data_IF_149408197691
#
_entry.id   IF_149408197691
#
_cell.length_a   1.000
_cell.length_b   1.000
_cell.length_c   1.000
_cell.angle_alpha   90.00
_cell.angle_beta   90.00
_cell.angle_gamma   90.00
#
_symmetry.space_group_name_H-M   'P 1'
#
loop_
_entity.id
_entity.type
_entity.pdbx_description
1 polymer ?
#
# COMPACT_ATOMS: atom_id res chain seq x y z
N UNK A 1 3.16 17.28 8.86
CA UNK A 1 2.57 16.50 9.03
C UNK A 1 2.95 14.89 7.92
N UNK A 2 2.69 13.74 9.10
CA UNK A 2 3.22 13.09 8.08
C UNK A 2 1.80 12.11 7.13
N UNK A 3 1.40 11.77 6.24
CA UNK A 3 0.72 10.98 5.55
C UNK A 3 0.78 9.38 5.55
N UNK A 4 0.07 8.50 5.65
CA UNK A 4 -0.13 7.34 5.87
C UNK A 4 -1.06 6.48 5.11
N UNK A 5 -0.44 5.66 4.45
CA UNK A 5 -1.39 4.90 3.24
C UNK A 5 -0.92 3.48 3.93
N UNK A 6 -2.37 2.83 4.30
CA UNK A 6 -2.93 1.82 5.11
C UNK A 6 -3.79 1.03 4.20
N UNK A 7 -3.34 -0.64 3.68
CA UNK A 7 -4.09 -1.13 2.61
C UNK A 7 -4.13 -2.58 3.77
N UNK A 8 -5.01 -3.01 3.33
CA UNK A 8 -5.26 -4.48 3.64
C UNK A 8 -5.56 -5.32 2.14
N UNK A 9 -4.68 -6.44 1.56
CA UNK A 9 -4.40 -7.16 0.38
C UNK A 9 -4.61 -8.47 0.87
N UNK A 10 -5.57 -8.65 -0.14
CA UNK A 10 -5.81 -10.48 -0.05
C UNK A 10 -5.12 -10.62 -1.39
N UNK A 11 -4.19 -11.37 -1.53
CA UNK A 11 -3.47 -11.76 -2.64
C UNK A 11 -4.11 -13.13 -3.57
N UNK A 12 -4.98 -12.46 -4.72
CA UNK A 12 -5.71 -13.99 -5.28
C UNK A 12 -4.43 -14.78 -6.45
N UNK A 13 -3.90 -13.92 -6.98
CA UNK A 13 -2.82 -14.46 -7.96
C UNK A 13 -0.92 -13.88 -7.34
N UNK A 14 -0.81 -14.99 -6.49
CA UNK A 14 0.80 -14.78 -6.11
C UNK A 14 1.47 -14.35 -7.30
N UNK A 15 1.57 -14.79 -8.31
CA UNK A 15 2.47 -14.87 -9.81
C UNK A 15 2.50 -13.10 -9.97
N UNK A 16 1.26 -13.11 -10.25
CA UNK A 16 0.91 -11.95 -10.88
C UNK A 16 1.52 -10.72 -9.92
N UNK A 17 0.98 -10.56 -8.56
CA UNK A 17 1.21 -9.77 -7.42
C UNK A 17 2.53 -9.44 -7.62
N UNK A 18 3.72 -10.94 -7.48
CA UNK A 18 5.05 -10.50 -7.05
C UNK A 18 5.67 -9.38 -8.51
N UNK A 19 5.03 -9.27 -9.52
CA UNK A 19 5.15 -8.79 -10.51
C UNK A 19 4.88 -6.82 -10.08
N UNK A 20 3.63 -6.67 -9.53
CA UNK A 20 3.47 -5.25 -8.91
C UNK A 20 4.58 -5.04 -7.97
N UNK A 21 4.62 -6.11 -6.98
CA UNK A 21 5.30 -6.08 -6.00
C UNK A 21 6.70 -5.32 -6.34
N UNK A 22 7.60 -6.35 -7.52
CA UNK A 22 8.85 -5.82 -7.44
C UNK A 22 9.29 -4.41 -8.50
N UNK A 23 7.56 -3.35 -8.21
CA UNK A 23 7.88 -2.40 -9.15
C UNK A 23 7.71 -1.24 -8.16
N UNK A 24 6.46 -1.59 -7.18
CA UNK A 24 6.25 -0.86 -6.19
C UNK A 24 7.20 -0.06 -5.46
N UNK A 25 7.96 -0.81 -4.93
CA UNK A 25 8.92 0.43 -3.83
C UNK A 25 9.36 1.69 -4.43
N UNK A 26 10.20 1.24 -5.89
CA UNK A 26 10.73 2.32 -6.69
C UNK A 26 10.13 3.52 -6.81
N UNK A 27 8.87 3.21 -7.19
CA UNK A 27 7.95 4.50 -7.01
C UNK A 27 7.34 4.95 -5.70
N UNK A 28 6.96 3.97 -4.55
CA UNK A 28 7.41 4.98 -3.66
C UNK A 28 8.66 5.69 -3.23
N UNK A 29 9.56 5.44 -3.19
CA UNK A 29 10.97 6.04 -2.87
C UNK A 29 10.67 7.11 -3.48
N UNK A 30 10.41 7.14 -4.91
CA UNK A 30 10.66 8.32 -5.65
C UNK A 30 9.60 9.95 -4.75
N UNK A 31 8.42 9.58 -4.64
CA UNK A 31 7.82 10.46 -3.60
C UNK A 31 7.90 10.25 -2.61
N UNK A 32 9.29 10.36 -1.84
CA UNK A 32 9.64 9.96 -0.72
C UNK A 32 9.02 9.30 0.92
N UNK A 33 8.46 8.27 0.31
CA UNK A 33 7.66 7.07 0.64
C UNK A 33 8.62 6.15 1.61
N UNK A 34 7.83 5.22 2.54
CA UNK A 34 8.91 3.96 2.83
C UNK A 34 7.91 3.35 3.75
N UNK A 35 8.32 1.77 3.41
CA UNK A 35 7.33 1.19 4.12
C UNK A 35 7.66 1.13 5.48
N UNK A 36 6.58 1.26 6.30
CA UNK A 36 6.31 0.67 7.97
C UNK A 36 6.42 -0.57 8.32
N UNK A 37 5.14 -1.36 7.82
CA UNK A 37 4.80 -2.63 7.77
C UNK A 37 4.95 -2.92 6.29
N UNK A 38 4.75 -3.95 6.07
CA UNK A 38 4.50 -4.83 4.82
C UNK A 38 4.52 -6.45 5.03
N UNK A 39 3.01 -6.45 5.50
CA UNK A 39 2.83 -8.31 5.84
C UNK A 39 2.83 -7.97 7.68
N UNK A 40 3.29 -8.31 8.35
CA UNK A 40 3.94 -8.50 9.51
C UNK A 40 3.17 -9.39 10.47
N UNK A 41 2.67 -9.86 10.41
CA UNK A 41 1.72 -10.95 10.66
C UNK A 41 0.47 -10.12 12.03
N UNK A 42 -0.12 -9.43 11.67
CA UNK A 42 -1.55 -8.75 12.23
C UNK A 42 -2.38 -9.67 13.55
N UNK A 43 -1.82 -9.17 14.85
CA UNK A 43 -2.73 -10.01 15.31
C UNK A 43 -3.72 -8.93 16.48
N UNK A 44 -5.25 -9.68 15.78
CA UNK A 44 -6.80 -9.05 16.46
C UNK A 44 -6.65 -8.80 17.37
N UNK A 45 -6.50 -7.74 18.38
CA UNK A 45 -7.09 -7.92 19.60
C UNK A 45 -8.52 -7.27 19.89
N UNK A 46 -9.08 -6.80 19.24
CA UNK A 46 -10.33 -6.73 19.58
C UNK A 46 -11.43 -6.40 18.28
N UNK A 47 -12.38 -7.07 18.14
CA UNK A 47 -13.42 -7.22 16.96
C UNK A 47 -13.40 -8.09 16.13
N UNK A 48 -14.37 -8.06 14.70
CA UNK A 48 -13.85 -9.00 14.00
C UNK A 48 -13.22 -8.54 12.71
N UNK A 49 -12.23 -7.74 13.12
CA UNK A 49 -11.53 -7.39 11.92
C UNK A 49 -10.88 -8.33 11.29
N UNK A 50 -10.93 -8.69 9.88
CA UNK A 50 -10.12 -9.83 9.19
C UNK A 50 -9.57 -9.37 8.60
N UNK A 51 -7.76 -9.13 8.52
CA UNK A 51 -6.94 -8.94 7.74
C UNK A 51 -6.16 -9.91 7.12
N UNK A 52 -6.06 -9.80 6.13
CA UNK A 52 -5.05 -11.13 5.32
C UNK A 52 -3.54 -10.28 5.21
N UNK A 53 -3.02 -9.23 4.54
CA UNK A 53 -1.99 -8.92 4.41
C UNK A 53 -1.79 -7.33 4.46
N UNK A 54 -1.45 -6.54 5.54
CA UNK A 54 -1.47 -5.02 6.19
C UNK A 54 -0.23 -4.61 5.70
N UNK A 55 -0.31 -3.23 5.07
CA UNK A 55 0.88 -2.76 4.45
C UNK A 55 0.50 -1.44 5.12
N UNK A 56 1.46 -0.96 5.52
CA UNK A 56 0.97 0.73 6.28
C UNK A 56 2.67 1.40 5.20
N UNK A 57 2.13 2.21 4.81
CA UNK A 57 3.75 3.43 4.23
C UNK A 57 3.09 4.76 4.02
N UNK A 58 4.73 4.98 5.12
CA UNK A 58 4.97 6.53 5.08
C UNK A 58 4.99 7.01 4.38
N UNK A 59 4.31 8.55 4.05
CA UNK A 59 5.02 9.64 2.91
C UNK A 59 5.49 11.04 3.93
N UNK A 60 6.12 12.08 3.72
CA UNK A 60 5.83 12.81 4.44
C UNK A 60 4.93 13.90 4.69
N UNK A 61 4.12 14.02 3.69
CA UNK A 61 2.39 14.57 4.07
C UNK A 61 1.39 14.22 2.72
N UNK A 62 0.28 14.34 3.38
CA UNK A 62 -1.07 13.60 2.57
C UNK A 62 -1.05 14.20 1.03
N UNK A 63 -0.41 15.24 1.12
CA UNK A 63 -0.20 15.74 -0.79
C UNK A 63 1.00 14.87 -0.75
N UNK A 64 1.74 14.38 -0.93
CA UNK A 64 2.90 13.78 -1.34
C UNK A 64 2.40 12.90 -1.07
N UNK A 65 1.68 11.69 -0.26
CA UNK A 65 0.94 10.60 -0.70
C UNK A 65 0.36 10.32 -1.91
N UNK A 66 -0.78 11.33 -1.82
CA UNK A 66 -1.71 12.36 -3.11
C UNK A 66 -0.65 11.68 -4.50
N UNK A 67 0.23 12.50 -4.50
CA UNK A 67 1.01 12.80 -5.49
C UNK A 67 1.61 11.08 -6.33
N UNK A 68 1.91 10.57 -5.46
CA UNK A 68 2.24 9.27 -5.07
C UNK A 68 1.26 8.41 -6.12
N UNK A 69 -0.01 8.05 -5.51
CA UNK A 69 -0.95 7.46 -5.92
C UNK A 69 -1.71 7.87 -6.92
N UNK A 70 -1.41 8.83 -7.65
CA UNK A 70 -2.18 9.63 -8.73
C UNK A 70 -1.08 9.83 -9.83
N UNK A 71 0.32 9.32 -9.39
CA UNK A 71 1.27 9.48 -10.34
C UNK A 71 1.64 8.60 -11.87
N UNK A 72 1.95 9.19 -12.52
CA UNK A 72 1.93 8.44 -14.14
C UNK A 72 2.77 6.60 -13.35
N UNK A 73 4.06 6.90 -12.82
CA UNK A 73 4.73 5.97 -12.10
C UNK A 73 3.64 4.42 -11.69
N UNK A 74 2.92 4.92 -10.47
CA UNK A 74 2.03 4.54 -10.30
C UNK A 74 0.73 3.88 -11.12
N UNK A 75 0.19 4.82 -11.56
CA UNK A 75 -0.22 4.42 -12.86
C UNK A 75 -0.31 3.57 -13.80
N UNK A 76 0.83 3.19 -14.02
CA UNK A 76 1.45 2.37 -14.73
C UNK A 76 1.75 0.54 -14.31
N UNK A 77 1.30 0.71 -12.81
CA UNK A 77 1.48 -0.73 -12.20
C UNK A 77 0.12 -1.16 -11.42
N UNK A 78 -0.58 0.10 -11.16
CA UNK A 78 -1.98 -0.39 -10.49
C UNK A 78 -2.52 -1.13 -10.58
N UNK A 79 -3.00 -1.76 -12.63
CA UNK A 79 -3.38 -2.94 -12.73
C UNK A 79 -3.42 -4.00 -12.39
N UNK A 80 -2.10 -4.19 -12.10
CA UNK A 80 -1.94 -5.73 -11.92
C UNK A 80 -2.19 -5.44 -10.85
N UNK A 81 -1.75 -4.94 -9.68
CA UNK A 81 -2.74 -4.89 -8.17
C UNK A 81 -4.00 -5.26 -8.16
N UNK A 82 -4.70 -4.22 -9.14
CA UNK A 82 -6.50 -4.39 -8.95
C UNK A 82 -6.48 -6.35 -9.76
N UNK A 83 -5.87 -6.81 -10.62
CA UNK A 83 -6.21 -8.03 -11.49
C UNK A 83 -5.77 -9.10 -10.29
N UNK A 84 -4.86 -9.08 -9.60
CA UNK A 84 -3.66 -10.23 -8.37
C UNK A 84 -4.17 -10.02 -7.30
N UNK A 85 -5.01 -9.13 -6.83
CA UNK A 85 -5.68 -8.81 -5.36
C UNK A 85 -6.95 -8.22 -5.07
N UNK A 86 -7.10 -8.24 -4.07
CA UNK A 86 -8.96 -7.57 -3.14
C UNK A 86 -8.14 -7.00 -2.34
N UNK A 87 -7.98 -5.35 -2.61
CA UNK A 87 -8.00 -4.70 -1.94
C UNK A 87 -8.51 -3.71 -0.94
N UNK A 88 -8.29 -3.43 -0.17
CA UNK A 88 -9.21 -2.09 0.99
C UNK A 88 -7.96 -1.25 1.34
N UNK A 89 -7.59 0.34 0.94
CA UNK A 89 -7.06 1.02 1.31
C UNK A 89 -7.57 2.54 1.52
N UNK A 90 -6.97 2.98 2.63
CA UNK A 90 -7.17 4.45 2.79
C UNK A 90 -6.08 5.33 3.39
N UNK A 91 -6.30 6.71 3.40
CA UNK A 91 -5.28 7.49 3.77
C UNK A 91 -5.51 8.23 4.82
N UNK A 92 -4.39 8.43 5.49
CA UNK A 92 -5.17 9.19 6.88
C UNK A 92 -3.80 10.06 7.26
N UNK A 93 -3.99 11.56 8.05
CA UNK A 93 -2.99 12.30 8.63
C UNK A 93 -2.36 11.77 9.82
N UNK A 94 -1.31 11.73 10.14
CA UNK A 94 -0.45 11.29 11.37
C UNK A 94 -0.54 13.31 12.28
N UNK A 95 -0.46 12.62 13.41
CA UNK A 95 -0.26 13.98 14.08
C UNK A 95 0.88 14.79 14.29
#
# INVERSE_FOLDING_TARGET
MAGYIVVDVEITDPDEYQTYAKQTAATIERYGGKFLVRGGSPEILEGGWETKRLVIIEFPSIEQAKAWYNSPEYSAIIGIRHHSAISKMLLVQGV
#
